data_IF_365662117060
#
_entry.id   IF_365662117060
#
_cell.length_a   1.000
_cell.length_b   1.000
_cell.length_c   1.000
_cell.angle_alpha   90.00
_cell.angle_beta   90.00
_cell.angle_gamma   90.00
#
_symmetry.space_group_name_H-M   'P 1'
#
loop_
_entity.id
_entity.type
_entity.pdbx_description
1 polymer ?
#
# COMPACT_ATOMS: atom_id res chain seq x y z
N UNK A 1 0.11 10.94 12.70
CA UNK A 1 0.68 10.47 11.09
C UNK A 1 1.81 9.63 10.50
N UNK A 2 1.43 8.52 10.79
CA UNK A 2 2.47 7.42 10.53
C UNK A 2 3.19 6.87 8.92
N UNK A 3 4.01 7.62 8.49
CA UNK A 3 4.63 7.15 7.25
C UNK A 3 6.13 6.36 7.30
N UNK A 4 6.38 5.79 6.34
CA UNK A 4 7.56 4.65 6.41
C UNK A 4 8.00 5.24 4.70
N UNK A 5 9.94 4.43 5.03
CA UNK A 5 10.06 4.29 3.44
C UNK A 5 10.50 3.25 2.90
N UNK A 6 10.51 3.18 1.90
CA UNK A 6 11.35 1.82 1.04
C UNK A 6 11.31 0.97 1.64
N UNK A 7 12.76 0.97 1.88
CA UNK A 7 13.85 -0.19 2.92
C UNK A 7 13.00 -0.46 4.18
N UNK A 8 11.86 0.25 4.88
CA UNK A 8 11.09 -0.48 6.04
C UNK A 8 9.90 -1.25 5.31
N UNK A 9 9.32 -0.32 4.01
CA UNK A 9 8.27 -1.63 3.30
C UNK A 9 8.89 -2.82 2.49
N UNK A 10 10.16 -2.78 2.33
CA UNK A 10 10.84 -4.05 1.48
C UNK A 10 10.96 -5.05 2.55
N UNK A 11 11.65 -4.81 3.90
CA UNK A 11 12.14 -5.57 5.02
C UNK A 11 9.99 -6.26 5.54
N UNK A 12 9.30 -4.98 5.98
CA UNK A 12 7.69 -6.08 6.03
C UNK A 12 7.25 -6.53 5.49
N UNK A 13 7.77 -6.72 3.44
CA UNK A 13 7.08 -7.84 2.99
C UNK A 13 8.00 -9.40 2.80
N UNK A 14 9.20 -8.97 3.42
CA UNK A 14 10.18 -10.01 3.51
C UNK A 14 9.15 -11.20 4.93
N UNK A 15 8.57 -10.18 5.87
CA UNK A 15 8.44 -10.67 7.12
C UNK A 15 6.92 -11.02 6.99
N UNK A 16 6.23 -11.16 5.52
CA UNK A 16 4.83 -11.12 5.37
C UNK A 16 4.08 -10.34 5.84
N UNK A 17 4.28 -8.87 5.73
CA UNK A 17 3.10 -7.77 6.26
C UNK A 17 2.28 -7.90 5.05
N UNK A 18 0.78 -7.41 6.06
CA UNK A 18 -0.02 -6.50 4.91
C UNK A 18 0.26 -5.24 4.26
N UNK A 19 0.08 -5.79 3.26
CA UNK A 19 0.74 -4.21 2.32
C UNK A 19 -0.65 -4.32 1.57
N UNK A 20 -1.11 -3.02 1.48
CA UNK A 20 -2.25 -2.89 0.34
C UNK A 20 -1.95 -1.52 -0.75
N UNK A 21 -2.74 -1.60 -1.93
CA UNK A 21 -2.04 -0.69 -3.00
C UNK A 21 -3.79 -0.39 -3.36
N UNK A 22 -3.67 1.10 -3.13
CA UNK A 22 -4.86 1.75 -3.01
C UNK A 22 -5.15 2.48 -4.42
N UNK A 23 -3.77 2.40 -5.19
CA UNK A 23 -4.22 2.64 -6.87
C UNK A 23 -5.34 2.29 -7.35
N UNK A 24 -5.97 2.80 -8.74
CA UNK A 24 -6.71 2.09 -9.45
C UNK A 24 -6.24 1.03 -10.30
N UNK A 25 -6.83 0.19 -10.87
CA UNK A 25 -6.59 -1.16 -11.20
C UNK A 25 -5.67 -1.50 -12.68
N UNK A 26 -5.77 -0.28 -13.23
CA UNK A 26 -5.10 -0.14 -14.81
C UNK A 26 -3.90 0.55 -13.86
N UNK A 27 -3.27 1.22 -13.17
CA UNK A 27 -2.07 1.74 -12.57
C UNK A 27 -1.59 0.41 -11.71
N UNK A 28 -2.25 -0.24 -11.29
CA UNK A 28 -1.35 -1.45 -10.61
C UNK A 28 -1.14 -2.46 -11.67
N UNK A 29 -2.29 -2.75 -12.48
CA UNK A 29 -1.98 -3.44 -13.63
C UNK A 29 -0.55 -3.10 -14.32
N UNK A 30 -0.41 -2.00 -14.56
CA UNK A 30 0.95 -1.82 -14.87
C UNK A 30 1.97 -1.87 -14.62
N UNK A 31 2.53 -1.52 -13.62
CA UNK A 31 3.54 -1.54 -12.40
C UNK A 31 2.62 -2.11 -11.03
N UNK A 32 3.60 -2.52 -9.96
CA UNK A 32 2.93 -2.95 -8.77
C UNK A 32 4.46 -3.15 -7.78
N UNK A 33 4.28 -3.10 -6.46
CA UNK A 33 4.96 -3.87 -5.78
C UNK A 33 4.74 -5.37 -5.79
N UNK A 34 5.90 -6.76 -5.85
CA UNK A 34 5.39 -7.78 -5.26
C UNK A 34 4.24 -8.29 -4.24
N UNK A 35 3.71 -9.13 -4.27
CA UNK A 35 2.84 -9.57 -3.11
C UNK A 35 1.81 -8.89 -2.88
N UNK A 36 1.83 -8.19 -3.00
CA UNK A 36 0.80 -6.78 -2.30
C UNK A 36 -0.95 -6.42 -3.01
N UNK A 37 -1.70 -6.61 -2.61
CA UNK A 37 -3.46 -6.65 -2.92
C UNK A 37 -3.72 -5.42 -2.85
N UNK A 38 -4.29 -5.33 -4.22
CA UNK A 38 -4.75 -4.21 -4.50
C UNK A 38 -6.74 -3.61 -4.48
N UNK A 39 -6.45 -3.01 -3.22
CA UNK A 39 -8.07 -1.91 -3.08
C UNK A 39 -8.18 -0.92 -3.30
N UNK A 40 -8.31 -0.69 -4.70
CA UNK A 40 -8.45 0.62 -5.24
C UNK A 40 -9.12 1.69 -4.63
N UNK A 41 -8.79 3.61 -4.15
CA UNK A 41 -9.61 3.81 -3.51
C UNK A 41 -10.73 4.17 -3.98
N UNK A 42 -11.31 4.05 -4.96
CA UNK A 42 -12.81 3.95 -5.68
C UNK A 42 -14.07 2.85 -5.07
N UNK A 43 -13.07 1.79 -4.42
CA UNK A 43 -13.79 1.11 -4.47
C UNK A 43 -13.60 0.92 -2.41
N UNK A 44 -12.75 1.43 -1.91
CA UNK A 44 -11.95 1.34 -0.55
C UNK A 44 -12.71 1.00 0.54
N UNK A 45 -14.04 2.13 0.65
CA UNK A 45 -14.88 2.01 1.51
C UNK A 45 -15.80 0.71 1.58
N UNK A 46 -15.66 0.42 0.23
CA UNK A 46 -16.88 -0.95 0.34
C UNK A 46 -16.31 -1.88 0.52
N UNK A 47 -14.91 -1.96 0.21
CA UNK A 47 -13.95 -3.24 0.42
C UNK A 47 -13.43 -3.35 2.13
N UNK A 48 -13.89 -2.56 2.79
CA UNK A 48 -12.83 -2.02 4.20
C UNK A 48 -12.68 -3.72 4.62
N UNK A 49 -13.97 -4.21 4.78
CA UNK A 49 -13.38 -5.75 5.30
C UNK A 49 -12.98 -6.61 4.80
N UNK A 50 -12.13 -6.50 3.51
CA UNK A 50 -11.11 -7.37 3.69
C UNK A 50 -9.62 -7.19 4.20
N UNK A 51 -9.41 -5.29 4.85
CA UNK A 51 -8.56 -5.19 5.44
C UNK A 51 -8.03 -6.00 7.19
N UNK A 52 -7.12 -6.50 7.09
CA UNK A 52 -6.78 -7.30 8.22
C UNK A 52 -6.76 -6.03 9.24
N UNK A 53 -7.31 -6.28 10.57
CA UNK A 53 -7.31 -5.04 11.57
C UNK A 53 -5.83 -5.96 12.71
N UNK A 54 -5.14 -6.61 11.89
CA UNK A 54 -4.41 -7.25 13.41
C UNK A 54 -3.07 -7.05 12.71
N UNK A 55 -2.17 -6.28 13.55
CA UNK A 55 -0.91 -6.00 13.10
C UNK A 55 -0.87 -4.75 12.52
N UNK A 56 0.45 -4.39 11.94
CA UNK A 56 0.47 -2.75 10.76
C UNK A 56 -0.15 -3.42 9.15
N UNK A 57 -1.02 -2.30 9.05
CA UNK A 57 -1.40 -2.59 7.44
C UNK A 57 -0.66 -1.11 6.70
N UNK A 58 0.45 -1.51 5.67
CA UNK A 58 1.43 -0.78 5.25
C UNK A 58 0.62 -0.28 3.90
N UNK A 59 0.27 0.67 3.79
CA UNK A 59 -0.83 1.47 2.37
C UNK A 59 0.45 2.24 1.32
N UNK A 60 -0.05 1.42 0.31
CA UNK A 60 0.95 2.21 -0.71
C UNK A 60 0.39 2.63 -1.74
N UNK A 61 0.28 4.12 -2.60
CA UNK A 61 -0.24 4.43 -3.29
C UNK A 61 0.84 5.02 -4.45
N UNK A 62 0.99 5.53 -5.96
CA UNK A 62 2.00 6.36 -6.71
C UNK A 62 3.15 7.02 -5.49
N UNK A 63 3.07 7.91 -5.22
CA UNK A 63 3.71 8.52 -4.60
C UNK A 63 4.14 8.91 -3.10
N UNK A 64 2.76 8.56 -2.36
CA UNK A 64 2.08 8.47 -1.24
C UNK A 64 1.50 9.49 -0.86
N UNK A 65 0.83 10.55 -1.74
CA UNK A 65 -0.60 11.08 -1.51
C UNK A 65 -1.32 10.63 -1.02
N UNK A 66 -2.35 9.44 -1.85
CA UNK A 66 -3.80 8.81 -1.53
C UNK A 66 -3.45 8.05 -0.15
N UNK A 67 -2.31 7.11 -0.29
CA UNK A 67 -1.80 6.20 1.20
C UNK A 67 -2.13 6.93 2.06
N UNK A 68 -1.51 8.10 2.31
CA UNK A 68 -1.84 8.72 3.53
C UNK A 68 -3.09 9.04 3.83
N UNK A 69 -3.93 9.21 3.02
CA UNK A 69 -5.54 9.57 3.32
C UNK A 69 -6.45 8.52 3.59
N UNK A 70 -5.74 7.12 3.18
CA UNK A 70 -6.42 6.13 3.37
C UNK A 70 -5.93 5.14 4.68
N UNK A 71 -4.30 5.59 5.16
CA UNK A 71 -3.92 5.10 6.30
C UNK A 71 -4.76 5.95 7.12
N UNK A 72 -4.47 7.10 7.24
CA UNK A 72 -5.85 8.24 8.46
C UNK A 72 -6.62 7.49 8.19
N UNK A 73 -7.88 7.12 7.15
CA UNK A 73 -9.00 7.08 7.05
C UNK A 73 -9.00 5.24 8.14
N UNK A 74 -7.88 4.62 8.04
CA UNK A 74 -7.95 3.80 8.52
C UNK A 74 -7.42 3.30 10.41
N UNK A 75 -6.52 4.52 10.08
CA UNK A 75 -6.46 4.73 11.65
C UNK A 75 -7.11 5.33 12.51
N UNK A 76 -8.22 6.50 11.79
CA UNK A 76 -9.78 6.43 12.35
C UNK A 76 -10.68 5.28 13.03
N UNK A 77 -10.35 4.51 12.54
CA UNK A 77 -11.13 2.98 13.35
C UNK A 77 -10.48 2.03 13.34
N UNK A 78 -9.22 2.71 13.87
CA UNK A 78 -8.57 1.99 15.24
C UNK A 78 -8.08 0.66 14.38
N UNK A 79 -7.55 0.71 12.82
CA UNK A 79 -6.73 0.01 12.43
C UNK A 79 -5.16 0.63 12.52
N UNK A 80 -3.70 -0.53 12.67
CA UNK A 80 -2.82 0.43 12.60
C UNK A 80 -2.01 0.51 10.94
N UNK A 81 -2.35 1.70 10.84
CA UNK A 81 -1.75 1.79 8.94
C UNK A 81 -0.83 2.48 9.01
N UNK A 82 -0.01 2.62 7.81
CA UNK A 82 0.91 3.11 8.02
C UNK A 82 0.98 3.76 6.29
N UNK A 83 1.49 5.01 5.94
CA UNK A 83 1.23 5.33 4.61
C UNK A 83 2.60 5.21 4.24
N UNK A 84 3.22 4.22 2.71
CA UNK A 84 4.80 4.19 2.31
C UNK A 84 5.50 5.30 1.58
N UNK A 85 5.97 6.26 2.47
CA UNK A 85 6.43 7.54 0.95
C UNK A 85 7.55 6.86 -0.13
N UNK A 86 7.39 8.05 -1.28
CA UNK A 86 7.96 7.10 -1.99
C UNK A 86 6.67 6.81 -3.14
N UNK A 87 6.15 6.04 -2.65
CA UNK A 87 5.12 4.90 -3.04
C UNK A 87 5.69 3.54 -4.46
N UNK A 88 4.48 3.30 -5.03
CA UNK A 88 5.30 2.41 -6.55
C UNK A 88 6.45 3.02 -7.15
N UNK A 89 6.18 4.27 -7.51
CA UNK A 89 7.08 5.19 -8.55
C UNK A 89 8.59 5.47 -7.83
N UNK A 90 8.51 5.61 -6.33
CA UNK A 90 10.13 5.41 -5.97
C UNK A 90 10.70 4.06 -6.11
N UNK A 91 9.26 2.83 -5.61
CA UNK A 91 10.06 1.77 -5.33
C UNK A 91 10.55 0.70 -6.79
N UNK A 92 9.76 1.37 -8.01
CA UNK A 92 10.21 1.11 -9.91
C UNK A 92 11.72 1.52 -10.14
N UNK A 93 11.61 3.29 -9.42
CA UNK A 93 12.98 3.52 -9.84
C UNK A 93 13.93 3.10 -8.71
N UNK A 94 13.50 2.92 -7.74
CA UNK A 94 14.67 2.59 -7.13
C UNK A 94 15.50 0.86 -7.28
N UNK A 95 15.20 -0.27 -8.77
CA UNK A 95 15.77 -0.79 -8.84
C UNK A 95 15.34 -2.31 -8.39
N UNK A 96 14.40 -2.16 -7.21
CA UNK A 96 13.66 -3.19 -6.87
C UNK A 96 12.57 -3.98 -7.52
N UNK A 97 12.73 -5.32 -7.27
CA UNK A 97 11.26 -6.06 -8.03
C UNK A 97 10.38 -5.58 -8.41
N UNK A 98 9.45 -5.58 -9.54
CA UNK A 98 8.22 -5.12 -9.85
C UNK A 98 7.03 -6.26 -11.03
N UNK A 99 6.53 -5.99 -10.23
CA UNK A 99 5.45 -7.09 -11.33
C UNK A 99 4.53 -6.54 -11.53
N UNK A 100 3.59 -6.54 -12.85
CA UNK A 100 2.80 -6.01 -14.11
C UNK A 100 1.43 -6.97 -14.33
N UNK A 101 0.78 -7.28 -14.87
CA UNK A 101 0.08 -7.57 -15.38
C UNK A 101 -1.64 -7.87 -14.66
N UNK A 102 -2.70 -8.49 -15.32
CA UNK A 102 -4.45 -8.83 -14.22
C UNK A 102 -3.82 -9.99 -13.37
#
# INVERSE_FOLDING_TARGET
>A
MREVDLAALESALTDGATVIDVRERDEYAQVRVPGVTNIPLSEFVARIDEIPTEGTVYVVCAVGGRSLQAAQYLAGRGVDAVSVAGGTDGWARSGRPVESGA
#
